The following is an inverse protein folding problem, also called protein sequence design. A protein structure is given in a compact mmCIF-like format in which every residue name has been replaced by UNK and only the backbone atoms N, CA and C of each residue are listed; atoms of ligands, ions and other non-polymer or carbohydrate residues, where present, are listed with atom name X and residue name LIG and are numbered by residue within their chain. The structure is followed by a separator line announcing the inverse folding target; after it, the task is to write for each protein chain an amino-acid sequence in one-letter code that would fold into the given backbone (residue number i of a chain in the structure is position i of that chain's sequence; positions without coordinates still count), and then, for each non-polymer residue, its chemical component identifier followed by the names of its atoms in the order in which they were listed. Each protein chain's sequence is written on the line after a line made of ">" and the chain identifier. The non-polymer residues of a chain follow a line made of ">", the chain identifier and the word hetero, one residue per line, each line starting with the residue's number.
data_IF_862729954437
#
_entry.id   IF_862729954437
#
_cell.length_a   1.000
_cell.length_b   1.000
_cell.length_c   1.000
_cell.angle_alpha   90.00
_cell.angle_beta   90.00
_cell.angle_gamma   90.00
#
_symmetry.space_group_name_H-M   'P 1'
#
loop_
_entity.id
_entity.type
_entity.pdbx_description
1 polymer ?
#
# COMPACT_ATOMS: atom_id res chain seq x y z
N UNK A 1 2.95 -8.38 -9.08
CA UNK A 1 4.22 -7.04 -8.85
C UNK A 1 5.44 -7.57 -9.66
N UNK A 2 6.47 -8.71 -9.41
CA UNK A 2 7.47 -8.92 -9.76
C UNK A 2 7.48 -9.35 -11.37
N UNK A 3 6.86 -9.93 -11.73
CA UNK A 3 6.51 -10.53 -12.98
C UNK A 3 5.91 -9.51 -14.55
N UNK A 4 5.42 -9.12 -13.38
CA UNK A 4 4.17 -7.79 -14.49
C UNK A 4 4.42 -6.36 -14.64
N UNK A 5 5.03 -6.47 -13.10
CA UNK A 5 4.81 -4.58 -12.95
C UNK A 5 3.66 -4.21 -12.80
N UNK A 6 2.97 -2.92 -13.18
CA UNK A 6 1.94 -2.75 -13.44
C UNK A 6 1.18 -2.07 -11.76
N UNK A 7 -0.28 -2.06 -11.46
CA UNK A 7 -0.64 -1.29 -10.38
C UNK A 7 -1.28 -2.13 -9.90
N UNK A 8 -0.61 -2.66 -8.45
CA UNK A 8 -2.10 -3.53 -7.91
C UNK A 8 -2.63 -2.31 -6.52
N UNK A 9 -3.41 -2.89 -6.23
CA UNK A 9 -4.88 -2.20 -5.37
C UNK A 9 -6.23 -3.60 -4.97
N UNK A 10 -6.63 -2.67 -3.50
CA UNK A 10 -7.67 -4.04 -2.79
C UNK A 10 -8.63 -3.63 -3.75
N UNK A 11 -9.66 -4.53 -3.60
CA UNK A 11 -10.73 -4.49 -4.28
C UNK A 11 -12.23 -3.47 -3.50
N UNK A 12 -11.77 -3.28 -2.41
CA UNK A 12 -12.55 -2.55 -1.79
C UNK A 12 -12.44 -1.25 -1.08
N UNK A 13 -12.14 -0.11 -2.29
CA UNK A 13 -11.59 0.54 -2.87
C UNK A 13 -11.83 1.74 -3.77
N UNK A 14 -12.26 2.87 -3.49
CA UNK A 14 -12.79 3.95 -4.37
C UNK A 14 -11.72 4.91 -4.97
N UNK A 15 -12.05 4.84 -6.34
CA UNK A 15 -10.80 5.42 -7.63
C UNK A 15 -11.36 6.78 -7.47
N UNK A 16 -10.72 7.57 -6.83
CA UNK A 16 -11.29 9.42 -6.93
C UNK A 16 -10.48 10.07 -7.92
N UNK A 17 -9.19 9.78 -8.90
CA UNK A 17 -8.69 10.19 -9.60
C UNK A 17 -8.18 9.23 -10.71
N UNK A 18 -7.61 9.56 -11.72
CA UNK A 18 -6.94 9.06 -12.68
C UNK A 18 -4.93 9.03 -12.21
N UNK A 19 -4.71 7.74 -11.79
CA UNK A 19 -3.14 7.86 -11.22
C UNK A 19 -2.26 8.78 -11.80
N UNK A 20 -2.24 8.69 -13.30
CA UNK A 20 -1.13 9.14 -14.28
C UNK A 20 -1.10 10.73 -13.94
N UNK A 21 -2.40 11.29 -13.79
CA UNK A 21 -2.40 12.36 -13.74
C UNK A 21 -2.76 13.28 -12.32
N UNK A 22 -2.40 12.79 -11.07
CA UNK A 22 -1.90 13.11 -9.85
C UNK A 22 -0.36 12.67 -9.87
N UNK A 23 0.14 11.59 -10.55
CA UNK A 23 1.54 11.43 -10.38
C UNK A 23 2.49 12.52 -11.02
N UNK A 24 1.95 13.00 -12.65
CA UNK A 24 2.03 13.82 -12.57
C UNK A 24 2.19 15.45 -12.12
N UNK A 25 1.35 15.83 -11.67
CA UNK A 25 0.66 16.95 -10.97
C UNK A 25 1.60 17.11 -9.30
N UNK A 26 2.02 15.93 -8.73
CA UNK A 26 3.22 15.70 -7.91
C UNK A 26 4.93 16.01 -8.22
N UNK A 27 4.78 15.92 -9.51
CA UNK A 27 6.09 15.78 -9.89
C UNK A 27 6.88 14.56 -10.33
N UNK A 28 6.11 13.58 -9.76
CA UNK A 28 6.86 11.93 -9.91
C UNK A 28 6.72 11.67 -11.49
N UNK A 29 8.12 11.39 -11.90
CA UNK A 29 7.88 11.22 -13.33
C UNK A 29 8.40 9.33 -12.92
N UNK A 30 7.98 8.91 -13.85
CA UNK A 30 8.16 7.51 -13.95
C UNK A 30 9.35 7.21 -15.58
N UNK A 31 10.43 6.55 -15.11
CA UNK A 31 11.67 6.14 -15.88
C UNK A 31 10.97 5.58 -17.19
N UNK A 32 11.39 5.86 -18.29
CA UNK A 32 10.61 4.97 -19.93
C UNK A 32 10.06 5.59 -20.12
N UNK A 33 9.80 6.96 -20.36
CA UNK A 33 8.94 8.29 -21.09
C UNK A 33 9.63 9.15 -22.18
N UNK A 34 10.87 8.36 -22.52
CA UNK A 34 11.85 8.60 -23.26
C UNK A 34 11.39 7.83 -24.91
N UNK A 35 10.57 8.43 -25.85
CA UNK A 35 10.02 7.64 -26.82
C UNK A 35 10.90 7.50 -28.00
N UNK A 36 12.34 8.02 -27.58
CA UNK A 36 13.54 7.62 -28.99
C UNK A 36 14.51 7.02 -28.36
N UNK A 37 15.04 6.11 -28.55
CA UNK A 37 16.37 5.48 -28.98
C UNK A 37 16.21 4.00 -28.33
N UNK A 38 15.88 2.63 -29.13
CA UNK A 38 16.66 1.47 -28.63
C UNK A 38 17.64 1.62 -28.64
N UNK A 39 18.42 1.96 -27.08
CA UNK A 39 19.76 1.49 -26.96
C UNK A 39 19.93 0.30 -25.98
N UNK A 40 21.24 -0.25 -26.54
CA UNK A 40 21.35 -1.84 -26.27
C UNK A 40 21.88 -1.53 -25.00
N UNK A 41 22.10 -2.22 -23.97
CA UNK A 41 22.44 -3.25 -22.86
C UNK A 41 22.64 -1.38 -21.89
N UNK A 42 21.93 -0.80 -21.85
CA UNK A 42 21.63 0.09 -20.83
C UNK A 42 21.19 -0.52 -19.05
N UNK A 43 21.77 -0.55 -18.67
CA UNK A 43 21.02 -0.67 -16.80
C UNK A 43 19.73 0.09 -17.11
N UNK A 44 18.82 -0.98 -17.07
CA UNK A 44 16.62 -0.28 -17.12
C UNK A 44 16.74 0.23 -15.70
N UNK A 45 16.78 1.52 -15.51
CA UNK A 45 16.22 1.72 -14.16
C UNK A 45 14.80 1.45 -13.54
N UNK A 46 14.36 0.97 -12.26
CA UNK A 46 13.42 0.13 -11.93
C UNK A 46 12.91 1.07 -11.06
N UNK A 47 11.63 1.11 -10.99
CA UNK A 47 10.72 2.10 -9.95
C UNK A 47 10.03 1.09 -9.39
N UNK A 48 9.81 1.54 -8.21
CA UNK A 48 8.71 0.65 -7.30
C UNK A 48 7.58 1.73 -6.29
N UNK A 49 6.78 1.98 -6.36
CA UNK A 49 5.98 3.27 -5.67
C UNK A 49 5.13 2.38 -4.93
N UNK A 50 5.02 3.32 -3.64
CA UNK A 50 4.06 2.85 -2.39
C UNK A 50 3.46 4.10 -2.14
N UNK A 51 2.29 3.70 -1.57
CA UNK A 51 1.44 4.56 -0.22
C UNK A 51 1.72 4.58 1.15
N UNK A 52 1.63 6.03 1.71
CA UNK A 52 1.77 6.35 3.26
C UNK A 52 0.43 6.77 3.54
N UNK A 53 0.42 6.39 4.75
CA UNK A 53 -0.82 7.09 5.85
C UNK A 53 -0.31 8.05 5.90
N UNK A 54 0.94 8.76 6.31
CA UNK A 54 1.16 9.77 6.87
C UNK A 54 2.48 9.64 7.21
N UNK A 55 3.30 10.88 7.82
CA UNK A 55 4.31 11.13 8.23
C UNK A 55 4.96 10.16 9.50
N UNK A 56 4.36 9.62 10.37
CA UNK A 56 4.53 8.99 11.73
C UNK A 56 5.25 7.99 11.51
N UNK A 57 6.30 7.76 10.91
CA UNK A 57 7.50 6.32 11.02
C UNK A 57 7.29 5.41 11.92
N UNK A 58 6.95 5.39 12.88
CA UNK A 58 6.54 4.67 14.44
C UNK A 58 5.51 3.91 14.36
N UNK A 59 4.38 4.09 14.19
CA UNK A 59 3.44 3.44 13.17
C UNK A 59 3.48 2.39 12.41
N UNK A 60 3.32 0.95 13.07
CA UNK A 60 3.86 -0.63 12.54
C UNK A 60 2.82 -0.02 11.01
N UNK A 61 1.60 0.42 11.32
CA UNK A 61 0.88 0.11 9.87
C UNK A 61 1.33 1.27 8.74
N UNK A 62 2.21 2.20 9.06
CA UNK A 62 2.04 3.62 7.51
C UNK A 62 2.31 3.26 6.42
N UNK A 63 2.87 2.09 6.18
CA UNK A 63 2.86 2.05 4.94
C UNK A 63 2.09 0.53 4.61
N UNK A 64 0.33 0.85 3.60
CA UNK A 64 -0.31 -0.12 4.05
C UNK A 64 0.52 -0.83 2.51
N UNK A 65 -0.25 -2.02 2.15
CA UNK A 65 0.22 -3.09 1.70
C UNK A 65 -1.12 -3.50 0.23
N UNK A 66 -2.10 -2.44 0.65
CA UNK A 66 -3.42 -2.09 -0.11
C UNK A 66 -3.50 -1.45 -1.85
N UNK A 67 -2.35 -0.66 -1.76
CA UNK A 67 -2.09 -0.02 -2.85
C UNK A 67 -0.28 0.20 -3.26
N UNK A 68 0.35 -0.87 -4.70
CA UNK A 68 1.29 -0.42 -5.07
C UNK A 68 1.46 -0.14 -6.68
N UNK A 69 2.39 0.35 -7.48
CA UNK A 69 2.81 0.47 -8.48
C UNK A 69 4.35 0.11 -8.93
N UNK A 70 4.68 -0.48 -10.07
CA UNK A 70 6.15 -0.95 -10.43
C UNK A 70 6.43 -1.35 -11.79
N UNK A 71 7.74 -0.83 -12.08
CA UNK A 71 8.21 -1.53 -13.56
C UNK A 71 8.33 -2.89 -13.29
N UNK A 72 8.10 -3.49 -14.28
CA UNK A 72 8.52 -5.09 -14.26
C UNK A 72 9.60 -5.66 -13.85
N UNK A 73 9.72 -6.53 -13.37
CA UNK A 73 10.96 -7.15 -12.59
C UNK A 73 11.76 -6.67 -11.62
N UNK A 74 11.28 -5.76 -10.76
CA UNK A 74 11.74 -4.92 -9.41
C UNK A 74 11.88 -5.66 -8.66
N UNK A 75 13.71 -5.93 -8.24
CA UNK A 75 13.99 -6.89 -7.33
C UNK A 75 13.84 -6.75 -6.05
N UNK A 76 13.15 -5.54 -5.37
CA UNK A 76 12.55 -5.35 -4.29
C UNK A 76 11.35 -6.12 -4.14
N UNK A 77 10.44 -6.72 -5.03
CA UNK A 77 9.54 -8.03 -4.68
C UNK A 77 10.31 -9.21 -4.27
N UNK A 78 11.05 -9.34 -5.03
CA UNK A 78 11.46 -10.69 -4.40
C UNK A 78 11.99 -10.68 -2.81
N UNK A 79 12.63 -9.73 -2.49
CA UNK A 79 12.57 -9.46 -0.66
C UNK A 79 12.14 -9.93 0.41
N UNK A 80 10.45 -9.55 0.13
CA UNK A 80 9.29 -10.02 1.00
C UNK A 80 9.49 -11.51 0.57
N UNK A 81 9.42 -12.41 -0.39
CA UNK A 81 9.30 -13.59 -0.30
C UNK A 81 10.50 -14.51 0.05
N UNK A 82 11.70 -14.10 -0.07
CA UNK A 82 13.07 -14.65 0.39
C UNK A 82 12.47 -14.46 1.76
N UNK A 83 12.22 -13.00 2.61
CA UNK A 83 12.19 -13.12 3.84
C UNK A 83 10.62 -13.81 4.68
N UNK A 84 9.69 -14.41 3.70
CA UNK A 84 8.49 -14.98 4.02
C UNK A 84 8.92 -16.66 4.34
N UNK A 85 9.99 -16.84 3.38
CA UNK A 85 10.29 -18.17 2.86
C UNK A 85 11.04 -18.81 4.07
N UNK A 86 11.91 -17.58 4.40
CA UNK A 86 13.22 -18.15 5.62
C UNK A 86 12.31 -18.67 6.61
N UNK A 87 11.07 -16.93 7.15
CA UNK A 87 10.80 -17.78 8.27
C UNK A 87 9.64 -18.89 8.24
N UNK A 88 9.24 -18.92 7.11
CA UNK A 88 8.77 -21.04 7.18
C UNK A 88 9.30 -21.79 7.11
N UNK A 89 10.65 -21.71 6.89
CA UNK A 89 11.82 -22.70 7.05
C UNK A 89 11.96 -22.80 8.98
N UNK A 90 12.40 -21.66 9.40
CA UNK A 90 12.33 -21.91 10.63
C UNK A 90 11.61 -22.80 11.52
N UNK A 91 10.38 -22.40 11.35
CA UNK A 91 8.94 -23.19 11.75
C UNK A 91 8.85 -24.60 11.81
N UNK A 92 9.74 -25.16 10.44
CA UNK A 92 10.29 -26.15 10.07
C UNK A 92 11.07 -27.41 10.38
N UNK A 93 11.82 -26.47 11.54
CA UNK A 93 13.26 -27.19 12.19
C UNK A 93 12.53 -27.78 13.51
N UNK A 94 12.71 -28.89 13.77
CA UNK A 94 12.06 -29.96 14.58
C UNK A 94 12.28 -29.52 16.12
N UNK A 95 13.75 -28.70 16.10
CA UNK A 95 13.96 -28.06 17.66
C UNK A 95 13.63 -26.64 18.10
N UNK A 96 13.13 -25.97 17.06
CA UNK A 96 11.92 -25.09 16.79
C UNK A 96 10.75 -24.61 17.50
N UNK A 97 10.30 -25.97 16.96
CA UNK A 97 8.85 -25.71 16.59
C UNK A 97 8.18 -25.68 18.31
N UNK A 98 8.97 -26.51 19.34
CA UNK A 98 8.21 -26.15 20.45
C UNK A 98 8.13 -24.86 21.25
N UNK A 99 8.85 -23.61 20.71
CA UNK A 99 8.96 -22.27 21.47
C UNK A 99 8.93 -21.82 20.48
N UNK A 100 8.37 -21.76 19.13
CA UNK A 100 8.84 -20.72 17.93
C UNK A 100 6.86 -20.00 18.03
N UNK A 101 7.21 -18.96 18.68
CA UNK A 101 6.46 -18.11 18.05
C UNK A 101 6.14 -17.71 16.42
N UNK A 102 5.06 -18.02 15.30
CA UNK A 102 5.37 -17.54 14.55
C UNK A 102 4.43 -16.55 14.26
N UNK A 103 5.19 -15.79 13.51
CA UNK A 103 4.57 -14.03 12.96
C UNK A 103 3.54 -13.86 12.87
N UNK A 104 2.42 -13.05 13.02
CA UNK A 104 0.81 -12.68 12.35
C UNK A 104 1.47 -12.47 10.72
N UNK A 105 0.32 -11.93 10.19
CA UNK A 105 0.16 -12.28 8.79
C UNK A 105 0.52 -10.89 8.70
N UNK A 106 0.05 -9.99 9.25
CA UNK A 106 0.73 -8.54 9.13
C UNK A 106 2.32 -8.55 9.18
N UNK A 107 3.00 -9.15 10.07
CA UNK A 107 4.49 -8.82 10.45
C UNK A 107 5.36 -10.37 9.27
N UNK A 108 4.43 -11.06 8.68
CA UNK A 108 4.92 -12.13 7.72
C UNK A 108 4.84 -11.30 6.71
N UNK A 109 3.57 -10.64 6.23
CA UNK A 109 3.77 -10.53 4.72
C UNK A 109 2.82 -8.95 4.29
N UNK A 110 1.95 -8.40 5.32
CA UNK A 110 1.39 -7.59 5.47
C UNK A 110 1.78 -6.00 6.29
N UNK A 111 1.62 -5.55 6.44
CA UNK A 111 1.90 -3.35 6.62
C UNK A 111 3.09 -3.92 7.09
N UNK A 112 3.08 -4.16 8.72
CA UNK A 112 4.31 -4.36 9.12
C UNK A 112 5.43 -4.85 7.89
N UNK A 113 5.16 -6.28 7.73
CA UNK A 113 6.27 -6.47 6.53
C UNK A 113 6.99 -5.60 5.88
N UNK A 114 6.00 -5.20 4.76
CA UNK A 114 6.41 -4.44 3.95
C UNK A 114 7.33 -3.46 4.40
N UNK A 115 6.66 -2.69 5.68
CA UNK A 115 7.71 -1.46 6.28
C UNK A 115 9.44 -1.78 5.79
N UNK A 116 9.20 -3.22 6.45
CA UNK A 116 10.64 -3.57 7.28
C UNK A 116 11.51 -3.77 5.96
N UNK A 117 11.04 -4.61 4.83
CA UNK A 117 11.52 -4.88 3.69
C UNK A 117 11.79 -3.48 2.85
N UNK A 118 11.26 -2.70 2.77
CA UNK A 118 11.44 -1.38 2.35
C UNK A 118 12.59 -0.62 2.34
N UNK A 119 12.77 -0.57 4.33
CA UNK A 119 13.77 0.40 4.64
C UNK A 119 15.11 -0.65 4.70
N UNK A 120 14.54 -1.87 4.39
CA UNK A 120 16.12 -2.63 4.17
C UNK A 120 16.49 -2.59 2.99
N UNK A 121 15.31 -2.63 1.85
CA UNK A 121 15.81 -2.17 0.49
C UNK A 121 16.63 -1.10 0.16
N UNK A 122 15.69 0.16 0.88
CA UNK A 122 16.48 1.48 0.72
C UNK A 122 17.87 1.66 0.94
N UNK A 123 18.13 0.93 2.23
CA UNK A 123 19.94 0.86 2.66
C UNK A 123 20.93 -0.46 1.86
N UNK A 124 20.34 -1.56 1.26
CA UNK A 124 21.02 -2.45 0.43
C UNK A 124 20.69 -2.39 -1.13
N UNK A 125 19.48 -2.13 -1.53
CA UNK A 125 19.20 -1.97 -2.77
C UNK A 125 20.10 -1.26 -3.83
N UNK A 126 20.21 -1.87 -5.40
CA UNK A 126 20.66 -1.08 -5.79
C UNK A 126 20.60 0.09 -6.49
N UNK A 127 21.16 1.29 -6.90
CA UNK A 127 20.99 2.57 -7.09
C UNK A 127 20.47 2.91 -8.09
N UNK A 128 20.05 1.86 -9.15
CA UNK A 128 19.37 1.90 -10.24
C UNK A 128 18.08 1.47 -10.18
N UNK A 129 17.22 0.50 -9.04
CA UNK A 129 16.19 0.29 -8.72
C UNK A 129 15.76 0.81 -7.83
N UNK A 130 15.24 1.95 -7.60
CA UNK A 130 14.32 3.12 -6.65
C UNK A 130 13.21 2.94 -6.35
N UNK A 131 12.96 2.67 -4.85
CA UNK A 131 11.71 3.12 -4.13
C UNK A 131 11.40 4.23 -4.22
N UNK A 132 9.74 4.70 -4.57
CA UNK A 132 9.22 5.94 -4.12
C UNK A 132 8.26 6.00 -2.90
N UNK A 133 8.52 6.00 -2.41
CA UNK A 133 7.38 6.26 -1.41
C UNK A 133 6.43 8.41 -1.76
N UNK A 134 5.17 7.42 -1.70
CA UNK A 134 4.44 8.89 -2.58
C UNK A 134 3.77 9.62 -1.41
N UNK A 135 3.92 11.03 -1.86
CA UNK A 135 3.19 11.84 -0.09
C UNK A 135 2.10 10.97 0.38
N UNK A 136 1.55 11.49 1.53
CA UNK A 136 0.50 11.28 2.74
C UNK A 136 -0.74 11.95 1.68
N UNK A 137 -1.57 11.00 2.32
CA UNK A 137 -2.85 11.46 1.66
C UNK A 137 -3.06 11.29 0.21
N UNK A 138 -2.20 11.05 -0.74
CA UNK A 138 -2.54 10.53 -2.30
C UNK A 138 -3.33 9.76 -2.19
N UNK A 139 -2.84 8.49 -1.38
CA UNK A 139 -2.91 6.92 -1.28
C UNK A 139 -4.03 6.81 -0.29
N UNK A 140 -3.34 7.12 0.68
CA UNK A 140 -4.26 6.50 2.13
C UNK A 140 -5.03 7.78 2.66
N UNK A 141 -5.36 8.68 2.15
CA UNK A 141 -6.03 9.84 3.37
C UNK A 141 -6.96 9.91 4.83
N UNK A 142 -7.17 8.52 4.38
CA UNK A 142 -7.59 7.62 5.89
C UNK A 142 -6.68 7.37 6.60
N UNK A 143 -6.19 8.11 7.47
CA UNK A 143 -5.03 7.42 8.31
C UNK A 143 -5.91 6.92 9.28
N UNK A 144 -5.03 5.41 9.55
CA UNK A 144 -5.94 4.68 11.14
C UNK A 144 -4.97 5.11 11.94
N UNK A 145 -3.99 5.88 12.28
CA UNK A 145 -3.43 6.78 13.45
C UNK A 145 -4.06 7.44 13.81
N UNK A 146 -5.45 8.68 12.98
CA UNK A 146 -5.87 9.21 13.41
C UNK A 146 -6.79 9.28 14.46
N UNK A 147 -7.75 10.05 15.28
CA UNK A 147 -8.60 10.15 16.26
C UNK A 147 -9.69 9.30 16.32
N UNK A 148 -10.45 9.29 16.92
CA UNK A 148 -11.68 8.24 17.12
C UNK A 148 -12.73 9.26 16.35
N UNK A 149 -12.74 10.38 16.26
CA UNK A 149 -13.84 11.37 15.36
C UNK A 149 -13.58 11.02 14.02
N UNK A 150 -12.61 10.74 13.28
CA UNK A 150 -12.68 10.39 12.01
C UNK A 150 -12.71 9.22 12.04
N UNK A 151 -12.39 8.40 12.33
CA UNK A 151 -12.74 6.65 12.41
C UNK A 151 -14.12 6.73 12.44
N UNK A 152 -14.92 7.71 13.05
CA UNK A 152 -16.64 7.61 13.18
C UNK A 152 -17.64 7.56 11.94
N UNK A 153 -16.47 8.63 11.41
CA UNK A 153 -16.99 9.05 9.97
C UNK A 153 -16.47 7.91 8.72
N UNK A 154 -15.09 8.10 8.78
CA UNK A 154 -14.54 7.64 7.73
C UNK A 154 -14.33 5.76 8.05
N UNK A 155 -14.51 5.26 8.57
CA UNK A 155 -14.80 3.24 8.95
C UNK A 155 -15.99 3.04 8.31
N UNK A 156 -15.82 1.92 7.55
CA UNK A 156 -16.76 1.56 7.01
C UNK A 156 -17.35 0.31 8.05
N UNK A 157 -16.67 0.33 8.97
CA UNK A 157 -16.77 -0.80 10.06
C UNK A 157 -17.68 -0.07 11.16
N UNK A 158 -18.56 1.08 10.45
CA UNK A 158 -19.08 2.24 11.76
C UNK A 158 -20.54 2.36 10.90
N UNK A 159 -21.32 2.15 11.88
CA UNK A 159 -23.37 2.31 11.64
C UNK A 159 -22.90 4.18 11.10
N UNK A 160 -22.29 4.71 11.42
CA UNK A 160 -21.81 6.10 11.71
C UNK A 160 -21.51 6.53 9.69
N UNK A 161 -21.03 5.48 9.66
CA UNK A 161 -20.13 5.78 8.23
C UNK A 161 -20.61 6.77 7.06
N UNK A 162 -19.99 7.95 6.74
CA UNK A 162 -20.75 8.57 5.27
C UNK A 162 -19.57 8.46 4.39
N UNK A 163 -19.42 8.15 3.68
CA UNK A 163 -18.76 9.10 2.77
C UNK A 163 -18.32 9.78 2.36
N UNK A 164 -19.51 10.69 1.84
CA UNK A 164 -19.38 12.27 1.55
C UNK A 164 -18.90 13.31 2.69
N UNK A 165 -19.38 12.96 4.34
CA UNK A 165 -18.79 13.62 4.80
C UNK A 165 -17.20 13.22 5.30
N UNK A 166 -16.82 11.86 4.86
CA UNK A 166 -15.28 11.38 5.62
C UNK A 166 -14.75 12.03 3.87
N UNK A 167 -15.02 12.25 2.55
CA UNK A 167 -14.52 12.47 1.95
C UNK A 167 -13.85 14.10 1.76
N UNK A 168 -15.16 14.76 2.23
CA UNK A 168 -15.28 16.03 2.55
C UNK A 168 -14.52 16.71 3.88
N UNK A 169 -14.07 15.65 5.08
CA UNK A 169 -13.23 15.96 6.20
C UNK A 169 -12.11 15.49 5.82
N UNK A 170 -11.69 14.63 5.03
CA UNK A 170 -10.15 13.90 4.87
C UNK A 170 -10.30 15.25 3.64
N UNK A 171 -10.16 16.22 2.99
CA UNK A 171 -10.50 16.98 2.41
C UNK A 171 -9.66 16.62 0.98
N UNK A 172 -10.52 15.44 0.75
CA UNK A 172 -9.89 14.72 -0.45
C UNK A 172 -9.53 15.07 -2.22
N UNK A 173 -10.79 15.82 -2.46
CA UNK A 173 -10.62 17.03 -3.44
C UNK A 173 -8.97 18.17 -3.21
N UNK A 174 -9.12 18.79 -2.16
CA UNK A 174 -7.86 20.01 -2.19
C UNK A 174 -6.45 19.02 -1.75
N UNK A 175 -6.51 17.90 -1.76
CA UNK A 175 -5.31 16.93 -1.39
C UNK A 175 -4.65 16.40 -2.65
N UNK A 176 -5.68 16.02 -3.74
CA UNK A 176 -5.64 15.48 -4.79
C UNK A 176 -5.06 14.24 -4.74
N UNK A 177 -5.85 13.68 -3.78
CA UNK A 177 -6.24 12.01 -3.43
C UNK A 177 -6.37 11.45 -4.62
N UNK A 178 -6.43 10.14 -4.82
CA UNK A 178 -6.42 9.11 -6.41
C UNK A 178 -7.05 7.70 -6.29
N UNK A 179 -6.71 7.56 -4.47
CA UNK A 179 -7.69 6.21 -3.89
C UNK A 179 -8.02 6.98 -2.62
N UNK A 180 -8.81 6.37 -2.37
CA UNK A 180 -9.33 6.13 -1.00
C UNK A 180 -10.01 4.77 -0.45
N UNK A 181 -9.61 4.10 0.92
CA UNK A 181 -10.24 2.87 1.21
C UNK A 181 -10.74 3.50 2.77
N UNK A 182 -12.05 2.89 2.86
CA UNK A 182 -12.80 3.44 3.97
C UNK A 182 -12.34 2.11 5.22
N UNK A 183 -11.19 1.05 5.06
CA UNK A 183 -11.29 0.42 5.67
C UNK A 183 -9.38 0.09 6.34
N UNK A 184 -9.91 -0.99 7.96
CA UNK A 184 -9.15 -0.33 8.41
C UNK A 184 -7.72 -1.30 8.47
N UNK A 185 -8.12 -2.65 8.83
CA UNK A 185 -7.39 -3.77 9.14
C UNK A 185 -8.16 -4.69 8.93
N UNK A 186 -9.08 -5.36 8.66
CA UNK A 186 -9.76 -6.61 8.37
C UNK A 186 -11.34 -6.78 8.06
N UNK A 187 -12.26 -7.66 7.59
CA UNK A 187 -13.41 -7.69 7.22
C UNK A 187 -13.87 -8.59 8.61
N UNK A 188 -14.26 -8.08 9.77
CA UNK A 188 -14.40 -8.72 10.65
C UNK A 188 -15.82 -8.86 10.82
N UNK A 189 -16.50 -9.48 9.42
CA UNK A 189 -18.20 -9.51 9.19
C UNK A 189 -19.16 -9.52 10.33
N UNK A 190 -19.59 -8.38 10.79
CA UNK A 190 -20.29 -8.46 11.56
C UNK A 190 -21.68 -7.44 10.59
N UNK A 191 -22.51 -7.98 10.89
CA UNK A 191 -23.24 -7.61 9.77
C UNK A 191 -24.11 -6.18 9.77
N UNK A 192 -23.22 -5.52 10.53
CA UNK A 192 -23.80 -3.83 10.18
C UNK A 192 -22.52 -3.27 8.96
N UNK A 193 -21.80 -4.33 8.45
CA UNK A 193 -20.93 -4.04 7.49
C UNK A 193 -21.47 -4.21 5.99
N UNK A 194 -22.41 -5.47 6.08
CA UNK A 194 -22.79 -5.68 4.47
C UNK A 194 -23.56 -4.64 3.72
N UNK A 195 -24.30 -3.86 4.88
CA UNK A 195 -25.02 -2.90 4.14
C UNK A 195 -23.93 -1.89 3.57
N UNK A 196 -23.32 -1.31 4.45
CA UNK A 196 -21.90 -0.59 3.71
C UNK A 196 -21.19 -1.22 2.78
N UNK A 197 -20.94 -2.44 2.40
CA UNK A 197 -20.25 -2.99 1.55
C UNK A 197 -21.51 -2.47 0.24
N UNK A 198 -22.72 -3.16 0.46
CA UNK A 198 -23.62 -2.95 -0.70
C UNK A 198 -23.73 -1.22 -0.98
N UNK A 199 -23.21 -0.47 -0.06
CA UNK A 199 -23.73 1.27 -0.89
C UNK A 199 -21.95 1.42 -1.45
N UNK A 200 -21.24 1.41 -0.93
CA UNK A 200 -20.44 1.82 -1.41
C UNK A 200 -19.89 1.02 -3.33
N UNK A 201 -20.45 -0.01 -3.24
CA UNK A 201 -20.31 -1.53 -4.47
C UNK A 201 -21.76 -0.88 -5.52
N UNK A 202 -22.85 -0.10 -5.41
CA UNK A 202 -23.59 0.02 -5.97
C UNK A 202 -24.08 1.26 -6.62
N UNK A 203 -23.02 2.67 -6.65
CA UNK A 203 -22.80 4.17 -6.70
C UNK A 203 -21.38 4.27 -7.80
N UNK A 204 -21.42 2.88 -8.60
CA UNK A 204 -20.47 2.83 -9.40
C UNK A 204 -21.10 2.87 -11.16
#
# INVERSE_FOLDING_TARGET
>A
MYMFGGIYADLDTECLRPTFDALRSNNISLPGKSETEFTDGSSMSHVAMFGRMGSDQTFDHHLPNAWMAASVRHPFFLLPLEFAKAEIQKSKRILHQLWYDYPSAEQLTGPIALAKNIRRYQVCGDTLDSIILLPDGLIYPFNWNEGQEIRLICSAEKDSFNESSCKETLGVGVKGSIFITYWSHTHRGKGSDDENIDRISQDK
#
